data_IF_796838784892
#
_entry.id   IF_796838784892
#
_cell.length_a   1.000
_cell.length_b   1.000
_cell.length_c   1.000
_cell.angle_alpha   90.00
_cell.angle_beta   90.00
_cell.angle_gamma   90.00
#
_symmetry.space_group_name_H-M   'P 1'
#
loop_
_entity.id
_entity.type
_entity.pdbx_description
1 polymer ?
#
# COMPACT_ATOMS: atom_id res chain seq x y z
N UNK A 1 -16.28 -6.83 -3.79
CA UNK A 1 -17.15 -7.84 -3.79
C UNK A 1 -18.01 -7.33 -4.96
N UNK A 2 -19.00 -8.03 -5.55
CA UNK A 2 -19.62 -7.71 -7.01
C UNK A 2 -20.18 -6.59 -7.21
N UNK A 3 -21.28 -6.36 -5.80
CA UNK A 3 -21.40 -4.89 -5.29
C UNK A 3 -20.98 -3.37 -6.22
N UNK A 4 -19.53 -3.77 -5.17
CA UNK A 4 -18.80 -2.71 -5.24
C UNK A 4 -18.60 -2.69 -6.61
N UNK A 5 -18.12 -2.84 -7.40
CA UNK A 5 -17.82 -3.13 -9.07
C UNK A 5 -18.83 -2.33 -9.82
N UNK A 6 -20.20 -3.09 -9.65
CA UNK A 6 -21.19 -2.05 -10.33
C UNK A 6 -21.43 -1.27 -10.11
N UNK A 7 -21.09 -0.20 -8.98
CA UNK A 7 -21.30 1.22 -8.23
C UNK A 7 -20.21 2.19 -8.58
N UNK A 8 -18.93 1.76 -8.81
CA UNK A 8 -17.68 2.07 -9.15
C UNK A 8 -17.25 1.62 -10.33
N UNK A 9 -16.80 3.22 -11.28
CA UNK A 9 -16.06 3.31 -12.41
C UNK A 9 -14.73 3.95 -12.78
N UNK A 10 -14.48 4.04 -11.55
CA UNK A 10 -13.10 3.67 -11.33
C UNK A 10 -12.30 2.67 -10.74
N UNK A 11 -10.84 2.65 -11.23
CA UNK A 11 -9.97 1.54 -10.91
C UNK A 11 -10.02 1.14 -9.24
N UNK A 12 -10.01 -0.13 -9.17
CA UNK A 12 -10.23 -1.01 -7.47
C UNK A 12 -8.92 -1.71 -7.23
N UNK A 13 -8.25 -1.16 -6.27
CA UNK A 13 -6.94 -1.58 -5.45
C UNK A 13 -7.68 -2.92 -4.52
N UNK A 14 -7.45 -4.44 -5.26
CA UNK A 14 -7.98 -5.13 -4.48
C UNK A 14 -7.00 -5.76 -2.91
N UNK A 15 -7.18 -5.75 -1.79
CA UNK A 15 -5.99 -6.60 -0.71
C UNK A 15 -7.22 -7.60 -0.01
N UNK A 16 -6.81 -8.99 0.34
CA UNK A 16 -6.95 -9.49 1.45
C UNK A 16 -5.85 -10.05 2.25
N UNK A 17 -6.58 -9.10 3.80
CA UNK A 17 -5.14 -9.17 4.98
C UNK A 17 -5.62 -10.64 5.46
N UNK A 18 -4.73 -11.63 5.89
CA UNK A 18 -4.39 -13.00 6.50
C UNK A 18 -3.28 -12.31 7.76
N UNK A 19 -3.63 -13.11 9.02
CA UNK A 19 -2.24 -13.34 10.29
C UNK A 19 -1.83 -14.98 9.73
N UNK A 20 -0.72 -15.21 9.73
CA UNK A 20 0.02 -16.31 10.17
C UNK A 20 0.80 -16.49 10.21
N UNK A 21 0.42 -18.07 11.41
CA UNK A 21 1.54 -18.20 12.28
C UNK A 21 3.09 -18.39 11.73
N UNK A 22 3.30 -18.59 10.90
CA UNK A 22 4.48 -18.83 10.22
C UNK A 22 5.37 -17.75 9.41
N UNK A 23 4.64 -16.70 9.03
CA UNK A 23 5.08 -15.62 8.45
C UNK A 23 4.33 -14.00 8.63
N UNK A 24 4.97 -13.17 8.66
CA UNK A 24 5.06 -11.83 8.71
C UNK A 24 4.23 -11.17 7.97
N UNK A 25 3.87 -11.80 6.75
CA UNK A 25 3.00 -11.37 5.33
C UNK A 25 2.11 -11.42 5.90
N UNK A 26 1.30 -10.44 5.26
CA UNK A 26 -0.32 -10.20 5.86
C UNK A 26 -0.82 -9.60 4.53
N UNK A 27 -0.30 -8.97 3.45
CA UNK A 27 -1.21 -8.36 2.52
C UNK A 27 -0.81 -9.12 1.24
N UNK A 28 -2.22 -10.23 0.63
CA UNK A 28 -2.28 -11.49 -0.32
C UNK A 28 -1.38 -12.30 -0.13
N UNK A 29 -1.38 -13.19 0.61
CA UNK A 29 0.10 -13.63 0.82
C UNK A 29 -0.07 -14.91 0.28
N UNK A 30 -1.15 -15.86 -0.65
CA UNK A 30 -1.74 -16.70 -1.47
C UNK A 30 -1.90 -16.45 -2.58
N UNK A 31 -1.66 -17.15 -3.63
CA UNK A 31 -2.18 -17.27 -5.10
C UNK A 31 -4.19 -17.49 -5.19
N UNK A 32 -4.41 -18.11 -4.31
CA UNK A 32 -5.74 -18.23 -4.19
C UNK A 32 -6.21 -16.46 -3.77
N UNK A 33 -5.99 -16.11 -3.04
CA UNK A 33 -6.49 -14.37 -2.36
C UNK A 33 -5.95 -13.91 -3.34
N UNK A 34 -5.14 -14.07 -4.93
CA UNK A 34 -5.32 -12.95 -5.74
C UNK A 34 -6.10 -13.66 -6.80
N UNK A 35 -6.59 -15.02 -6.85
CA UNK A 35 -7.55 -15.49 -7.73
C UNK A 35 -9.46 -14.88 -7.18
N UNK A 36 -9.48 -14.85 -6.09
CA UNK A 36 -10.82 -14.51 -5.38
C UNK A 36 -10.65 -12.64 -5.57
N UNK A 37 -9.90 -11.72 -5.71
CA UNK A 37 -9.68 -10.47 -5.74
C UNK A 37 -9.91 -10.28 -7.06
N UNK A 38 -9.37 -10.92 -7.88
CA UNK A 38 -9.39 -10.70 -9.53
C UNK A 38 -11.09 -11.09 -9.83
N UNK A 39 -11.22 -12.37 -9.30
CA UNK A 39 -12.74 -12.46 -9.75
C UNK A 39 -14.01 -11.51 -8.75
N UNK A 40 -13.72 -10.92 -7.86
CA UNK A 40 -14.48 -9.83 -7.10
C UNK A 40 -14.53 -8.76 -7.69
N UNK A 41 -13.61 -8.47 -9.25
CA UNK A 41 -13.23 -7.83 -10.00
C UNK A 41 -12.44 -6.27 -9.33
N UNK A 42 -11.39 -6.49 -9.05
CA UNK A 42 -10.22 -5.60 -8.40
C UNK A 42 -9.75 -5.47 -10.19
N UNK A 43 -9.50 -4.34 -10.57
CA UNK A 43 -8.48 -3.76 -11.65
C UNK A 43 -6.90 -3.69 -11.19
N UNK A 44 -6.39 -3.38 -10.01
CA UNK A 44 -5.27 -3.62 -8.96
C UNK A 44 -5.15 -4.63 -7.95
N UNK A 45 -4.26 -5.51 -7.83
CA UNK A 45 -4.20 -6.10 -6.83
C UNK A 45 -2.92 -5.87 -6.14
N UNK A 46 -2.75 -5.31 -4.82
CA UNK A 46 -2.17 -4.94 -3.96
C UNK A 46 -1.37 -6.49 -2.59
N UNK A 47 0.01 -6.45 -2.86
CA UNK A 47 0.84 -7.22 -2.10
C UNK A 47 1.70 -7.00 -1.37
N UNK A 48 2.32 -7.85 -0.12
CA UNK A 48 3.04 -7.87 0.54
C UNK A 48 4.60 -7.79 -0.26
N UNK A 49 5.48 -6.80 -0.94
CA UNK A 49 6.78 -6.46 -1.40
C UNK A 49 7.72 -6.81 -0.89
N UNK A 50 7.95 -7.23 0.49
CA UNK A 50 9.51 -6.85 1.26
C UNK A 50 9.58 -8.23 1.07
N UNK A 51 10.96 -8.37 1.43
CA UNK A 51 12.19 -8.77 1.79
C UNK A 51 11.54 -9.83 2.69
N UNK A 52 10.77 -10.81 3.04
CA UNK A 52 10.59 -11.52 4.30
C UNK A 52 10.16 -12.66 4.40
N UNK A 53 10.11 -14.19 5.58
CA UNK A 53 9.81 -15.45 5.16
C UNK A 53 8.29 -15.30 4.09
N UNK A 54 7.87 -16.26 3.74
CA UNK A 54 6.85 -15.83 3.14
C UNK A 54 6.27 -16.98 2.28
N UNK A 55 4.87 -17.43 2.49
CA UNK A 55 4.50 -18.60 1.56
C UNK A 55 4.50 -18.78 0.24
N UNK A 56 4.55 -17.49 -0.46
CA UNK A 56 4.59 -17.41 -2.32
C UNK A 56 5.35 -16.75 -2.35
N UNK A 57 6.34 -17.09 -2.82
CA UNK A 57 7.24 -15.48 -3.47
C UNK A 57 7.08 -14.63 -4.22
N UNK A 58 7.63 -13.41 -4.51
CA UNK A 58 7.02 -12.48 -5.26
C UNK A 58 6.64 -12.05 -6.69
N UNK A 59 7.60 -13.04 -6.88
CA UNK A 59 7.56 -13.50 -9.12
C UNK A 59 6.69 -14.06 -8.81
N UNK A 60 6.23 -15.08 -8.50
CA UNK A 60 4.96 -16.08 -8.83
C UNK A 60 3.75 -15.30 -8.15
N UNK A 61 4.21 -14.67 -7.43
CA UNK A 61 2.59 -13.78 -7.18
C UNK A 61 2.13 -12.33 -7.91
N UNK A 62 3.37 -11.78 -8.76
CA UNK A 62 2.98 -10.92 -10.14
C UNK A 62 2.52 -11.55 -11.10
N UNK A 63 2.87 -13.09 -11.45
CA UNK A 63 2.58 -13.68 -12.74
C UNK A 63 1.63 -13.83 -12.29
N UNK A 64 0.89 -14.04 -11.33
CA UNK A 64 -0.70 -14.78 -10.62
C UNK A 64 -1.63 -13.75 -11.06
N UNK A 65 -1.22 -12.51 -10.93
CA UNK A 65 -1.82 -11.25 -11.09
C UNK A 65 -1.78 -10.98 -12.20
N UNK A 66 -0.92 -10.91 -13.43
CA UNK A 66 -0.71 -10.19 -14.14
C UNK A 66 -1.67 -11.42 -15.74
N UNK A 67 -1.60 -12.88 -15.12
CA UNK A 67 -2.65 -14.54 -15.58
C UNK A 67 -4.01 -13.58 -15.38
N UNK A 68 -4.28 -12.86 -14.38
CA UNK A 68 -5.87 -12.74 -13.75
C UNK A 68 -6.43 -11.14 -14.78
N UNK A 69 -5.23 -11.05 -15.40
CA UNK A 69 -5.59 -9.45 -16.06
C UNK A 69 -6.04 -8.16 -15.27
N UNK A 70 -4.90 -8.41 -14.40
CA UNK A 70 -4.78 -7.11 -13.13
C UNK A 70 -3.53 -6.70 -13.29
N UNK A 71 -3.56 -5.26 -12.54
CA UNK A 71 -2.59 -4.38 -12.30
C UNK A 71 -1.61 -5.25 -10.84
N UNK A 72 -0.33 -5.80 -10.77
CA UNK A 72 0.38 -5.86 -9.66
C UNK A 72 0.78 -4.81 -9.20
N UNK A 73 0.85 -4.57 -8.04
CA UNK A 73 0.92 -3.37 -6.77
C UNK A 73 2.00 -3.85 -5.67
N UNK A 74 3.33 -3.67 -5.83
CA UNK A 74 3.88 -4.76 -4.68
C UNK A 74 4.13 -3.17 -3.48
N UNK A 75 3.36 -3.78 -1.99
CA UNK A 75 3.56 -2.90 -0.78
C UNK A 75 5.03 -3.17 -0.41
N UNK A 76 6.32 -2.13 -0.48
CA UNK A 76 7.37 -1.73 -0.07
C UNK A 76 7.91 -1.18 1.30
N UNK A 77 8.67 -1.98 1.83
CA UNK A 77 9.49 -0.97 3.20
C UNK A 77 10.48 -0.19 2.43
N UNK A 78 11.22 -0.19 1.94
CA UNK A 78 12.39 0.25 1.28
C UNK A 78 12.43 0.62 -0.23
N UNK A 79 13.43 1.48 -0.48
CA UNK A 79 13.90 1.39 -2.28
C UNK A 79 14.72 0.01 -2.30
N UNK A 80 15.29 -0.99 -1.73
CA UNK A 80 15.96 -2.25 -2.27
C UNK A 80 14.25 -3.34 -2.25
N UNK A 81 13.48 -3.09 -1.72
CA UNK A 81 12.16 -3.93 -2.20
C UNK A 81 11.65 -3.55 -3.39
N UNK A 82 11.05 -2.21 -3.34
CA UNK A 82 10.77 -1.85 -4.55
C UNK A 82 11.44 -1.87 -5.64
N UNK A 83 13.15 -1.63 -6.36
CA UNK A 83 13.45 -2.24 -6.82
C UNK A 83 13.67 -3.91 -7.33
N UNK A 84 13.40 -4.32 -6.08
CA UNK A 84 13.50 -5.77 -6.43
C UNK A 84 12.05 -6.39 -7.12
N UNK A 85 10.93 -5.37 -6.58
CA UNK A 85 9.70 -5.75 -7.25
C UNK A 85 9.69 -5.12 -8.55
N UNK A 86 9.79 -4.37 -8.86
CA UNK A 86 9.58 -3.14 -10.35
C UNK A 86 11.17 -4.28 -11.03
N UNK A 87 12.01 -5.36 -10.86
CA UNK A 87 12.35 -5.49 -11.35
C UNK A 87 12.24 -7.40 -11.79
N UNK A 88 11.23 -7.17 -11.23
CA UNK A 88 10.50 -8.86 -11.50
C UNK A 88 9.37 -8.56 -12.05
N UNK A 89 8.83 -7.10 -12.54
CA UNK A 89 7.65 -7.15 -12.80
C UNK A 89 6.05 -6.62 -12.58
N UNK A 90 6.74 -6.19 -11.12
CA UNK A 90 5.34 -4.75 -10.49
C UNK A 90 5.10 -3.73 -11.18
N UNK A 91 3.83 -3.55 -11.47
CA UNK A 91 3.47 -2.34 -12.27
C UNK A 91 3.42 -1.09 -11.78
N UNK A 92 3.52 -0.89 -10.24
CA UNK A 92 2.78 -0.40 -9.38
C UNK A 92 3.71 -0.41 -7.80
N UNK A 93 4.77 0.64 -7.68
CA UNK A 93 5.49 0.39 -6.01
C UNK A 93 4.35 1.25 -5.24
N UNK A 94 3.94 0.54 -3.88
CA UNK A 94 3.35 1.35 -2.78
C UNK A 94 4.52 1.43 -1.90
N UNK A 95 4.37 2.41 -0.94
CA UNK A 95 5.24 3.21 0.57
C UNK A 95 4.74 2.20 1.36
N UNK A 96 3.83 1.23 1.19
CA UNK A 96 2.92 0.95 2.66
C UNK A 96 3.09 0.27 3.64
N UNK A 97 4.23 -0.58 3.13
CA UNK A 97 5.16 -1.18 4.83
C UNK A 97 6.38 -0.30 5.48
N UNK A 98 6.58 1.05 4.25
CA UNK A 98 7.33 1.83 5.32
C UNK A 98 7.17 2.00 6.65
N UNK A 99 8.39 1.89 7.54
CA UNK A 99 8.23 1.71 9.18
C UNK A 99 7.18 0.60 9.68
N UNK A 100 6.42 -0.02 9.10
CA UNK A 100 6.03 -1.33 9.63
C UNK A 100 6.87 -2.66 9.45
N UNK A 101 8.02 -2.93 9.18
CA UNK A 101 8.77 -3.68 9.15
C UNK A 101 10.12 -3.38 10.08
N UNK A 102 10.11 -2.80 10.96
CA UNK A 102 11.37 -2.47 11.87
C UNK A 102 10.18 -2.11 13.11
N UNK A 103 10.34 -2.35 14.43
CA UNK A 103 10.10 -2.24 16.15
C UNK A 103 9.22 -0.98 16.03
N UNK A 104 9.93 0.43 15.73
CA UNK A 104 9.22 1.71 15.98
C UNK A 104 8.83 2.00 14.66
N UNK A 105 7.46 2.58 14.54
CA UNK A 105 7.00 3.30 13.04
C UNK A 105 6.85 4.67 13.51
N UNK A 106 7.34 5.04 12.78
CA UNK A 106 7.16 6.58 12.33
C UNK A 106 5.83 7.37 12.61
N UNK A 107 5.71 8.85 12.78
CA UNK A 107 4.82 9.48 12.87
C UNK A 107 4.45 10.06 11.38
N UNK A 108 5.34 10.28 10.70
CA UNK A 108 5.26 11.35 9.76
C UNK A 108 5.32 9.83 8.35
N UNK A 109 5.19 10.75 7.13
CA UNK A 109 4.97 9.63 5.75
C UNK A 109 6.40 9.84 5.55
N UNK A 110 6.54 8.85 4.99
CA UNK A 110 8.00 8.75 4.03
C UNK A 110 8.20 8.99 2.84
N UNK A 111 8.44 10.57 2.79
CA UNK A 111 8.85 11.26 1.65
C UNK A 111 9.77 11.09 0.96
N UNK A 112 11.30 10.15 1.43
CA UNK A 112 12.40 10.30 0.94
C UNK A 112 12.21 8.91 0.15
N UNK A 113 11.75 7.73 0.85
CA UNK A 113 11.07 6.78 -0.15
C UNK A 113 10.71 6.97 -1.43
N UNK A 114 9.49 7.86 -1.22
CA UNK A 114 8.78 8.52 -2.40
C UNK A 114 9.05 8.81 -3.57
N UNK A 115 10.13 10.03 -2.89
CA UNK A 115 11.07 10.28 -4.36
C UNK A 115 12.21 9.64 -4.87
N UNK A 116 12.71 9.13 -3.88
CA UNK A 116 13.54 7.75 -4.52
C UNK A 116 13.31 6.70 -5.64
N UNK A 117 11.76 6.31 -5.18
CA UNK A 117 11.53 5.67 -6.14
C UNK A 117 11.28 6.04 -7.25
N UNK A 118 10.05 7.63 -7.27
CA UNK A 118 9.88 8.15 -8.19
C UNK A 118 10.61 8.54 -8.85
N UNK A 119 12.20 9.07 -8.68
CA UNK A 119 13.51 9.33 -9.32
C UNK A 119 14.09 8.35 -9.85
N UNK A 120 13.52 7.02 -9.93
CA UNK A 120 13.84 5.64 -10.77
C UNK A 120 12.98 5.64 -12.02
N UNK A 121 11.68 6.25 -12.15
CA UNK A 121 10.49 6.32 -12.95
C UNK A 121 9.68 5.29 -12.48
N UNK A 122 9.72 4.56 -11.69
CA UNK A 122 8.31 4.00 -10.85
C UNK A 122 6.92 4.67 -10.86
N UNK A 123 6.13 3.64 -11.29
CA UNK A 123 4.54 4.55 -10.78
C UNK A 123 4.68 4.17 -9.46
N UNK A 124 4.90 5.15 -8.31
CA UNK A 124 4.81 5.26 -7.06
C UNK A 124 3.43 5.38 -6.55
N UNK A 125 2.38 4.80 -5.73
CA UNK A 125 1.56 5.36 -5.21
C UNK A 125 2.20 5.25 -3.15
N UNK A 126 1.92 6.43 -3.09
CA UNK A 126 2.49 6.81 -1.84
C UNK A 126 0.93 6.42 -0.76
N UNK A 127 1.93 5.14 0.65
CA UNK A 127 0.78 5.33 1.33
C UNK A 127 1.38 5.00 3.00
N UNK A 128 0.54 5.24 3.51
CA UNK A 128 0.91 5.62 5.04
C UNK A 128 1.23 6.84 5.83
N UNK A 129 0.43 6.95 6.95
CA UNK A 129 0.55 8.51 7.59
C UNK A 129 0.38 9.48 7.10
N UNK A 130 -0.57 9.34 5.84
CA UNK A 130 -1.17 10.67 5.51
C UNK A 130 -2.31 11.14 5.75
N UNK A 131 -1.95 11.71 6.99
CA UNK A 131 -3.00 12.07 8.07
C UNK A 131 -3.85 13.67 8.08
N UNK A 132 -3.27 14.54 6.43
CA UNK A 132 -3.98 15.49 6.55
C UNK A 132 -4.05 15.45 4.42
N UNK A 133 -4.90 16.55 4.46
CA UNK A 133 -4.66 16.52 3.07
C UNK A 133 -3.70 17.35 2.33
N UNK A 134 -2.74 18.43 3.07
CA UNK A 134 -1.50 19.13 2.69
C UNK A 134 -0.33 18.11 2.80
N UNK A 135 -0.47 16.66 3.47
CA UNK A 135 0.68 15.63 3.46
C UNK A 135 0.62 14.87 2.32
N UNK A 136 -1.25 14.84 1.43
CA UNK A 136 -1.03 13.95 -0.05
C UNK A 136 -0.68 14.91 -0.76
N UNK A 137 -0.95 15.93 -0.85
CA UNK A 137 -0.70 16.84 -1.55
C UNK A 137 1.15 17.09 -1.93
N UNK A 138 1.72 16.84 -0.70
CA UNK A 138 3.24 16.77 -0.53
C UNK A 138 3.71 15.54 -1.19
N UNK A 139 2.71 14.60 -0.85
CA UNK A 139 3.39 13.41 -1.59
C UNK A 139 3.66 13.16 -3.12
N UNK A 140 2.48 14.21 -3.90
CA UNK A 140 2.73 14.57 -5.47
C UNK A 140 3.70 15.43 -5.58
N UNK A 141 4.21 16.22 -4.70
CA UNK A 141 5.12 17.30 -4.92
C UNK A 141 6.95 15.77 -5.24
N UNK A 142 7.04 14.81 -4.17
CA UNK A 142 7.46 14.41 -4.46
C UNK A 142 7.62 13.48 -5.46
N UNK A 143 6.63 13.12 -6.43
CA UNK A 143 6.81 12.59 -7.06
C UNK A 143 5.99 11.25 -7.26
N UNK A 144 5.27 10.83 -6.30
CA UNK A 144 4.09 10.15 -6.30
C UNK A 144 3.29 10.12 -7.52
N UNK A 145 2.66 9.06 -8.16
CA UNK A 145 1.67 9.24 -9.28
C UNK A 145 0.35 9.21 -8.64
N UNK A 146 0.14 8.68 -7.44
CA UNK A 146 -1.03 8.56 -6.46
C UNK A 146 -0.82 8.47 -4.90
N UNK A 147 -2.03 9.01 -3.92
CA UNK A 147 -1.61 8.29 -2.45
C UNK A 147 -2.89 8.37 -2.30
N UNK A 148 -2.71 7.08 -1.19
CA UNK A 148 -3.43 6.16 -0.75
C UNK A 148 -3.80 6.92 0.28
N UNK A 149 -5.20 7.41 1.73
CA UNK A 149 -5.55 7.71 2.31
C UNK A 149 -6.53 6.68 3.16
N UNK A 150 -5.66 6.30 3.89
CA UNK A 150 -6.43 5.36 4.77
C UNK A 150 -7.10 5.65 6.33
N UNK A 151 -6.89 5.56 6.97
CA UNK A 151 -7.33 5.85 8.51
C UNK A 151 -7.78 7.39 8.71
N UNK A 152 -7.41 8.34 7.83
CA UNK A 152 -7.48 9.55 8.14
C UNK A 152 -9.01 9.85 7.31
N UNK A 153 -9.52 8.98 6.74
CA UNK A 153 -10.71 9.15 6.51
C UNK A 153 -11.84 8.07 7.24
N UNK A 154 -11.61 6.96 6.70
CA UNK A 154 -12.12 5.65 7.50
C UNK A 154 -12.24 5.69 8.83
N UNK A 155 -11.15 6.00 9.60
CA UNK A 155 -11.03 5.72 11.34
C UNK A 155 -11.69 7.02 12.15
N UNK A 156 -13.16 7.00 12.28
CA UNK A 156 -13.57 8.28 13.25
C UNK A 156 -12.92 8.89 14.45
N UNK A 157 -12.40 7.54 14.61
CA UNK A 157 -12.08 7.36 16.37
C UNK A 157 -11.04 8.23 16.31
N UNK A 158 -9.33 8.01 15.12
CA UNK A 158 -8.41 8.60 14.98
C UNK A 158 -8.38 10.15 14.89
N UNK A 159 -9.47 10.70 13.74
CA UNK A 159 -9.74 12.14 13.93
C UNK A 159 -10.34 12.64 14.77
N UNK A 160 -11.11 12.27 15.64
CA UNK A 160 -11.54 12.57 17.09
C UNK A 160 -10.50 13.09 17.85
N UNK A 161 -9.48 11.78 17.87
CA UNK A 161 -8.52 12.06 18.99
C UNK A 161 -7.46 13.02 18.54
N UNK A 162 -7.06 13.39 17.41
CA UNK A 162 -6.20 14.16 16.43
C UNK A 162 -7.11 15.61 17.16
N UNK A 163 -8.43 16.04 16.75
CA UNK A 163 -8.90 17.33 17.45
C UNK A 163 -8.43 17.38 18.55
N UNK A 164 -8.68 16.17 19.62
CA UNK A 164 -8.88 16.71 20.93
C UNK A 164 -7.46 16.64 21.66
N UNK A 165 -6.32 16.31 20.69
CA UNK A 165 -5.14 16.25 21.09
C UNK A 165 -4.31 18.00 20.77
N UNK A 166 -4.79 18.27 19.42
CA UNK A 166 -4.86 19.68 19.32
C UNK A 166 -5.51 20.66 19.98
N UNK A 167 -6.54 20.35 20.69
CA UNK A 167 -7.24 21.45 21.48
C UNK A 167 -6.20 21.19 23.18
N UNK A 168 -6.25 20.31 23.37
CA UNK A 168 -5.32 20.11 24.78
C UNK A 168 -3.78 21.10 24.46
N UNK A 169 -3.15 20.46 23.57
CA UNK A 169 -1.47 21.34 23.14
C UNK A 169 -2.06 22.75 23.43
N UNK A 170 -2.72 23.22 22.81
CA UNK A 170 -3.19 24.60 23.16
C UNK A 170 -4.16 25.31 24.06
N UNK A 171 -4.14 24.74 25.07
CA UNK A 171 -4.53 24.76 26.26
C UNK A 171 -3.15 24.91 27.72
N UNK A 172 -2.40 24.72 26.91
CA UNK A 172 -1.01 24.66 27.81
C UNK A 172 -0.06 25.75 27.89
#
# INVERSE_FOLDING_TARGET
SDLTRELISVPIIGIIKRDLPDSPVRITPFLEDVDALAQAGADIIAFDGTDRPRPVGVKAMIDRIHQRGCAAMADCSSLEDGTECHNLGADIIGTTMSGYTTDAVPTEPDFPLVQALSAKGYRVIAEGRFNSPALAALAIKHGAWAVTVGSAITRLEHICQWYRDALTEATL
#
